data_IF_287822682987
#
_entry.id   IF_287822682987
#
_cell.length_a   1.000
_cell.length_b   1.000
_cell.length_c   1.000
_cell.angle_alpha   90.00
_cell.angle_beta   90.00
_cell.angle_gamma   90.00
#
_symmetry.space_group_name_H-M   'P 1'
#
loop_
_entity.id
_entity.type
_entity.pdbx_description
1 polymer ?
#
# COMPACT_ATOMS: atom_id res chain seq x y z
N UNK A 1 -6.75 7.30 -2.70
CA UNK A 1 -6.03 6.40 -3.11
C UNK A 1 -5.32 6.36 -4.73
N UNK A 2 -5.98 6.39 -5.75
CA UNK A 2 -5.39 6.41 -6.94
C UNK A 2 -5.52 7.70 -7.55
N UNK A 3 -6.56 9.10 -7.01
CA UNK A 3 -5.82 10.02 -8.19
C UNK A 3 -4.68 10.92 -7.31
N UNK A 4 -4.33 9.81 -5.80
CA UNK A 4 -3.60 11.18 -4.37
C UNK A 4 -2.46 10.07 -5.70
N UNK A 5 -2.29 8.82 -5.98
CA UNK A 5 -1.15 8.42 -6.18
C UNK A 5 -0.79 8.92 -8.08
N UNK A 6 -1.77 9.54 -8.72
CA UNK A 6 -0.99 10.01 -9.80
C UNK A 6 -0.47 11.44 -9.36
N UNK A 7 -0.90 12.41 -8.46
CA UNK A 7 -0.57 13.45 -7.92
C UNK A 7 1.11 13.58 -7.54
N UNK A 8 1.03 12.38 -6.77
CA UNK A 8 2.33 12.09 -6.24
C UNK A 8 3.71 11.50 -7.20
N UNK A 9 3.05 10.91 -8.25
CA UNK A 9 3.99 10.61 -9.48
C UNK A 9 4.15 11.97 -9.94
N UNK A 10 3.47 12.61 -10.32
CA UNK A 10 3.84 13.81 -11.40
C UNK A 10 4.93 14.61 -10.93
N UNK A 11 4.52 15.11 -9.27
CA UNK A 11 5.51 15.59 -8.47
C UNK A 11 7.48 14.91 -8.53
N UNK A 12 7.23 13.44 -8.33
CA UNK A 12 8.26 12.78 -8.65
C UNK A 12 8.87 13.26 -10.19
N UNK A 13 8.21 13.04 -11.22
CA UNK A 13 8.59 12.73 -12.12
C UNK A 13 8.97 14.31 -12.33
N UNK A 14 8.59 15.79 -12.27
CA UNK A 14 8.61 16.85 -12.39
C UNK A 14 9.90 16.98 -11.58
N UNK A 15 9.94 16.99 -10.06
CA UNK A 15 11.31 17.11 -9.73
C UNK A 15 12.48 16.18 -10.22
N UNK A 16 12.36 14.84 -10.97
CA UNK A 16 13.52 14.02 -11.40
C UNK A 16 13.89 14.95 -12.80
N UNK A 17 12.66 15.39 -13.99
CA UNK A 17 12.88 15.84 -15.00
C UNK A 17 13.67 17.45 -14.80
N UNK A 18 13.70 17.85 -13.80
CA UNK A 18 14.27 19.02 -13.15
C UNK A 18 15.78 18.59 -13.31
N UNK A 19 15.77 17.30 -12.61
CA UNK A 19 17.41 17.03 -12.24
C UNK A 19 18.09 16.62 -13.36
N UNK A 20 17.68 15.98 -14.40
CA UNK A 20 17.95 15.33 -15.66
C UNK A 20 18.37 16.86 -16.62
N UNK A 21 17.18 17.80 -16.81
CA UNK A 21 17.78 19.07 -17.13
C UNK A 21 18.60 19.57 -16.82
N UNK A 22 18.98 19.48 -15.38
CA UNK A 22 20.53 20.32 -14.68
C UNK A 22 21.74 19.55 -15.15
N UNK A 23 21.79 18.11 -15.36
CA UNK A 23 22.48 17.15 -15.66
C UNK A 23 22.85 17.45 -17.09
N UNK A 24 21.98 17.43 -17.89
CA UNK A 24 22.10 18.23 -19.00
C UNK A 24 23.27 19.40 -19.79
N UNK A 25 23.10 19.91 -18.59
CA UNK A 25 23.99 21.29 -18.32
C UNK A 25 25.25 21.26 -17.47
N UNK A 26 25.64 19.74 -17.15
CA UNK A 26 26.95 19.56 -16.12
C UNK A 26 26.92 20.26 -14.94
N UNK A 27 24.96 20.57 -14.23
CA UNK A 27 25.03 20.90 -13.08
C UNK A 27 24.50 19.72 -12.32
N UNK A 28 25.03 19.90 -11.15
CA UNK A 28 24.69 18.47 -9.88
C UNK A 28 23.25 19.25 -9.54
N UNK A 29 22.59 18.42 -9.17
CA UNK A 29 21.30 18.73 -8.38
C UNK A 29 20.21 17.77 -7.73
N UNK A 30 20.06 17.75 -6.63
CA UNK A 30 19.54 16.69 -5.92
C UNK A 30 17.90 17.01 -5.79
N UNK A 31 16.79 17.15 -6.58
CA UNK A 31 15.46 17.94 -6.68
C UNK A 31 15.07 16.23 -5.76
N UNK A 32 15.12 15.69 -6.82
CA UNK A 32 14.32 14.42 -6.38
C UNK A 32 14.93 13.92 -4.83
N UNK A 33 15.84 13.80 -4.27
CA UNK A 33 16.11 13.31 -2.62
C UNK A 33 15.59 14.87 -1.91
N UNK A 34 15.69 16.07 -2.57
CA UNK A 34 15.01 16.90 -1.54
C UNK A 34 12.90 16.66 -1.34
N UNK A 35 12.86 16.27 -2.66
CA UNK A 35 11.19 15.90 -2.44
C UNK A 35 11.27 14.30 -1.45
N UNK A 36 12.09 13.44 -1.79
CA UNK A 36 12.20 12.24 -0.55
C UNK A 36 12.11 12.62 0.60
N UNK A 37 12.98 13.79 0.98
CA UNK A 37 13.22 14.49 2.39
C UNK A 37 12.25 15.30 2.74
N UNK A 38 11.78 16.26 2.22
CA UNK A 38 9.99 16.78 2.34
C UNK A 38 9.07 15.80 2.55
N UNK A 39 8.49 14.56 1.78
CA UNK A 39 8.11 13.79 2.23
C UNK A 39 8.04 12.51 3.46
N UNK A 40 9.31 12.88 3.49
CA UNK A 40 9.70 11.96 4.80
C UNK A 40 9.75 13.06 6.18
N UNK A 41 9.48 13.80 6.03
CA UNK A 41 9.40 14.96 6.86
C UNK A 41 7.62 15.08 7.41
N UNK A 42 7.14 14.71 6.37
CA UNK A 42 5.64 14.35 6.93
C UNK A 42 5.69 13.45 7.91
N UNK A 43 6.31 12.71 8.07
CA UNK A 43 6.20 11.36 9.15
C UNK A 43 5.74 10.02 8.41
N UNK A 44 6.28 9.89 7.46
CA UNK A 44 5.88 8.31 6.38
C UNK A 44 7.71 7.86 6.49
N UNK A 45 7.64 6.78 6.01
CA UNK A 45 8.69 6.25 5.00
C UNK A 45 8.73 6.16 4.26
N UNK A 46 8.76 7.01 3.49
CA UNK A 46 9.50 6.84 1.88
C UNK A 46 10.61 6.97 1.06
N UNK A 47 10.59 5.87 0.34
CA UNK A 47 12.02 5.98 -0.82
C UNK A 47 11.55 5.29 -2.51
N UNK A 48 12.01 5.89 -3.36
CA UNK A 48 12.16 5.66 -4.76
C UNK A 48 13.58 5.09 -4.96
N UNK A 49 12.83 4.12 -5.99
CA UNK A 49 14.02 2.91 -6.63
C UNK A 49 13.91 2.90 -8.07
N UNK A 50 14.62 2.39 -8.89
CA UNK A 50 14.07 2.40 -10.46
C UNK A 50 13.98 0.54 -10.17
N UNK A 51 13.21 -0.14 -10.82
CA UNK A 51 13.08 -1.57 -10.65
C UNK A 51 13.82 -2.37 -11.99
N UNK A 52 14.35 -3.36 -11.33
CA UNK A 52 15.31 -4.49 -12.09
C UNK A 52 14.49 -4.78 -13.36
N UNK A 53 13.58 -4.68 -13.51
CA UNK A 53 12.46 -5.54 -14.89
C UNK A 53 12.25 -4.55 -15.58
N UNK A 54 12.61 -3.35 -16.13
CA UNK A 54 12.50 -2.29 -17.34
C UNK A 54 11.39 -2.04 -17.15
N UNK A 55 10.10 -2.24 -16.74
CA UNK A 55 9.01 -1.70 -17.42
C UNK A 55 8.57 -0.67 -16.73
N UNK A 56 9.09 0.23 -15.73
CA UNK A 56 9.03 1.40 -14.99
C UNK A 56 10.35 1.85 -15.02
N UNK A 57 10.18 3.37 -15.31
CA UNK A 57 11.42 3.93 -15.10
C UNK A 57 11.56 4.13 -13.38
N UNK A 58 10.92 4.29 -12.61
CA UNK A 58 10.67 4.57 -11.39
C UNK A 58 9.96 3.83 -10.23
N UNK A 59 9.69 3.45 -9.31
CA UNK A 59 8.94 2.76 -8.49
C UNK A 59 8.77 3.45 -6.75
N UNK A 60 8.14 3.58 -6.40
CA UNK A 60 7.98 4.16 -5.02
C UNK A 60 7.33 3.49 -3.71
N UNK A 61 7.54 3.50 -2.54
CA UNK A 61 7.26 3.04 -1.38
C UNK A 61 5.73 3.14 -1.30
N UNK A 62 4.42 1.72 -1.22
CA UNK A 62 3.81 1.75 -1.02
C UNK A 62 2.75 2.66 0.09
N UNK A 63 1.79 3.53 -0.08
CA UNK A 63 2.01 4.32 1.05
C UNK A 63 0.16 3.49 1.45
N UNK A 64 0.17 3.73 2.76
CA UNK A 64 -1.33 3.52 3.11
C UNK A 64 -2.20 4.48 3.10
N UNK A 65 -3.14 4.38 3.69
CA UNK A 65 -4.56 5.38 3.77
C UNK A 65 -3.80 6.45 5.21
N UNK A 66 -3.77 6.14 6.05
CA UNK A 66 -3.39 6.84 6.88
C UNK A 66 -1.47 8.04 6.35
N UNK A 67 -0.48 6.68 5.85
CA UNK A 67 0.14 8.12 5.21
C UNK A 67 -0.17 8.92 4.45
N UNK A 68 -1.05 8.29 3.58
CA UNK A 68 -1.69 9.74 2.58
C UNK A 68 -2.49 10.66 2.87
N UNK A 69 -2.89 10.27 4.17
CA UNK A 69 -3.67 11.92 4.60
C UNK A 69 -2.19 12.60 5.28
N UNK A 70 -1.39 12.44 6.15
CA UNK A 70 0.13 12.84 6.46
C UNK A 70 0.35 13.66 5.52
N UNK A 71 0.88 13.32 4.39
CA UNK A 71 1.25 13.47 3.11
C UNK A 71 0.53 14.39 2.54
N UNK A 72 -1.24 14.62 1.96
CA UNK A 72 -1.89 15.31 2.22
C UNK A 72 -2.02 16.87 2.37
N UNK A 73 -1.78 16.59 4.29
CA UNK A 73 -1.81 17.60 4.60
C UNK A 73 -0.53 18.47 5.54
N UNK A 74 0.15 18.30 4.99
CA UNK A 74 1.70 18.48 5.43
C UNK A 74 2.50 19.01 4.16
N UNK A 75 2.45 18.26 3.03
CA UNK A 75 3.50 18.34 1.96
C UNK A 75 3.63 19.57 0.89
N UNK A 76 1.74 19.96 1.16
CA UNK A 76 1.71 21.28 0.16
C UNK A 76 2.94 22.28 0.92
N UNK A 77 3.25 22.77 2.21
CA UNK A 77 3.68 23.59 2.75
C UNK A 77 5.19 23.40 2.61
N UNK A 78 5.74 22.05 2.09
CA UNK A 78 7.17 21.66 1.82
C UNK A 78 7.60 21.26 0.61
N UNK A 79 6.88 21.85 -0.51
CA UNK A 79 7.05 21.78 -1.84
C UNK A 79 8.00 22.94 -2.63
N UNK A 80 8.44 24.05 -1.47
CA UNK A 80 9.10 25.06 -1.96
C UNK A 80 10.59 24.35 -2.06
N UNK A 81 11.14 24.30 -3.36
CA UNK A 81 12.46 24.29 -4.00
C UNK A 81 12.35 22.85 -4.34
N UNK A 82 11.68 22.08 -3.85
CA UNK A 82 11.52 20.64 -4.69
C UNK A 82 11.11 20.56 -5.88
N UNK A 83 10.00 21.61 -6.29
CA UNK A 83 9.45 21.56 -7.70
C UNK A 83 10.17 22.85 -8.24
N UNK A 84 9.09 23.01 -9.40
CA UNK A 84 9.48 24.16 -10.57
C UNK A 84 8.82 25.34 -9.59
N UNK A 85 9.68 26.29 -9.69
CA UNK A 85 8.77 27.66 -8.73
C UNK A 85 7.95 28.06 -10.01
N UNK A 86 7.99 28.48 -10.88
CA UNK A 86 6.64 28.87 -11.88
C UNK A 86 5.48 27.98 -11.41
N UNK A 87 5.40 27.08 -11.53
CA UNK A 87 4.28 26.25 -11.39
C UNK A 87 3.77 25.72 -9.99
N UNK A 88 4.95 25.79 -8.66
CA UNK A 88 4.65 25.66 -7.53
C UNK A 88 3.19 26.33 -6.84
N UNK A 89 2.36 27.51 -6.95
CA UNK A 89 1.66 28.20 -6.27
C UNK A 89 0.21 27.41 -6.77
N UNK A 90 0.64 27.22 -7.80
CA UNK A 90 -1.15 26.27 -8.87
C UNK A 90 -0.41 24.74 -8.17
N UNK A 91 0.54 24.09 -8.00
CA UNK A 91 0.74 22.90 -7.30
C UNK A 91 0.30 22.68 -5.84
N UNK A 92 0.38 23.83 -5.29
CA UNK A 92 0.37 23.72 -3.70
C UNK A 92 -1.34 23.49 -3.61
N UNK A 93 -2.20 24.72 -4.53
CA UNK A 93 -3.57 24.70 -4.54
C UNK A 93 -3.78 23.63 -5.40
N UNK A 94 -3.62 23.02 -6.41
CA UNK A 94 -3.66 21.77 -6.58
C UNK A 94 -4.30 20.36 -4.78
N UNK A 95 -2.95 20.09 -4.69
CA UNK A 95 -2.84 19.33 -3.43
C UNK A 95 -4.19 19.88 -2.58
N UNK A 96 -3.86 21.23 -2.08
CA UNK A 96 -4.83 21.80 -0.79
C UNK A 96 -6.65 21.36 -1.08
N UNK A 97 -6.97 21.87 -2.85
CA UNK A 97 -8.30 22.12 -3.35
C UNK A 97 -9.09 20.16 -3.32
N UNK A 98 -7.65 19.18 -3.34
CA UNK A 98 -8.09 18.00 -3.18
C UNK A 98 -8.09 17.03 -2.42
N UNK A 99 -7.77 18.08 -0.88
CA UNK A 99 -7.67 17.72 0.13
C UNK A 99 -8.86 17.99 0.89
N UNK A 100 -9.47 19.56 0.52
CA UNK A 100 -10.98 19.84 0.79
C UNK A 100 -12.10 19.00 -0.02
N UNK A 101 -11.61 18.90 -1.56
CA UNK A 101 -12.72 17.49 -2.02
C UNK A 101 -13.00 16.38 -0.97
N UNK A 102 -11.88 16.04 -0.91
CA UNK A 102 -11.66 14.49 0.03
C UNK A 102 -12.48 14.63 1.25
N UNK A 103 -12.27 15.90 2.14
CA UNK A 103 -13.07 15.87 3.02
C UNK A 103 -14.53 16.32 2.88
N UNK A 104 -14.41 17.03 1.91
CA UNK A 104 -16.07 17.47 1.92
C UNK A 104 -17.10 16.28 1.65
N UNK A 105 -16.72 15.35 0.62
CA UNK A 105 -16.95 14.48 -0.12
C UNK A 105 -17.72 13.23 1.41
N UNK A 106 -16.11 13.13 2.03
CA UNK A 106 -16.58 12.03 3.26
C UNK A 106 -17.26 12.60 4.19
N UNK A 107 -17.99 13.74 4.69
CA UNK A 107 -18.25 14.73 5.59
C UNK A 107 -19.78 13.90 5.50
N UNK A 108 -20.52 13.78 6.93
CA UNK A 108 -21.64 13.60 7.14
C UNK A 108 -22.75 15.00 6.73
N UNK A 109 -21.89 15.99 6.92
CA UNK A 109 -22.86 17.15 7.14
C UNK A 109 -23.64 17.18 5.08
N UNK A 110 -24.65 17.36 4.55
CA UNK A 110 -25.55 17.31 3.59
C UNK A 110 -25.73 19.03 3.42
N UNK A 111 -25.78 19.55 4.31
CA UNK A 111 -26.61 21.24 3.85
C UNK A 111 -25.46 22.05 3.03
N UNK A 112 -24.33 21.57 2.80
CA UNK A 112 -23.69 21.95 2.02
C UNK A 112 -23.06 21.35 0.85
N UNK A 113 -24.05 20.53 0.57
CA UNK A 113 -23.32 19.27 -0.48
C UNK A 113 -24.56 19.59 -1.74
N UNK A 114 -24.89 20.36 -2.75
CA UNK A 114 -25.60 20.30 -3.65
C UNK A 114 -25.02 19.53 -4.84
N UNK A 115 -25.14 18.95 -5.74
CA UNK A 115 -24.86 17.63 -6.77
C UNK A 115 -23.79 19.23 -7.49
N UNK A 116 -24.98 20.43 -8.02
CA UNK A 116 -23.93 21.70 -8.44
C UNK A 116 -22.87 22.15 -8.28
N UNK A 117 -22.47 22.24 -6.82
CA UNK A 117 -21.35 22.61 -5.95
C UNK A 117 -20.36 21.62 -5.79
N UNK A 118 -20.91 20.78 -5.50
CA UNK A 118 -19.83 19.46 -5.80
C UNK A 118 -19.08 19.17 -7.28
N UNK A 119 -20.46 19.18 -8.39
CA UNK A 119 -19.56 19.24 -9.45
C UNK A 119 -18.83 20.28 -9.76
N UNK A 120 -19.36 21.63 -9.56
CA UNK A 120 -18.19 22.74 -9.83
C UNK A 120 -17.28 22.57 -9.20
N UNK A 121 -16.83 22.63 -8.08
CA UNK A 121 -15.72 22.02 -7.71
C UNK A 121 -14.59 21.39 -7.83
N UNK A 122 -15.62 19.76 -8.04
CA UNK A 122 -14.69 18.67 -8.69
C UNK A 122 -14.10 19.27 -10.38
N UNK A 123 -14.90 19.93 -10.99
CA UNK A 123 -14.71 20.54 -12.79
C UNK A 123 -13.32 21.36 -12.66
N UNK A 124 -13.85 22.31 -11.22
CA UNK A 124 -12.80 22.97 -11.68
C UNK A 124 -10.92 22.84 -10.51
N UNK A 125 -11.13 21.78 -10.30
CA UNK A 125 -10.00 20.94 -9.73
C UNK A 125 -9.37 20.56 -10.52
N UNK A 126 -10.12 19.65 -11.45
CA UNK A 126 -9.69 19.04 -12.53
C UNK A 126 -9.32 20.18 -13.67
N UNK A 127 -9.84 21.37 -13.87
CA UNK A 127 -9.26 22.24 -14.91
C UNK A 127 -8.13 22.65 -14.13
N UNK A 128 -7.56 23.00 -13.04
CA UNK A 128 -6.49 23.78 -12.52
C UNK A 128 -5.60 22.52 -12.68
N UNK A 129 -6.17 21.25 -12.39
CA UNK A 129 -4.70 19.89 -12.87
C UNK A 129 -4.07 20.18 -14.11
N UNK A 130 -5.18 20.58 -15.26
CA UNK A 130 -4.83 20.62 -17.25
C UNK A 130 -4.05 21.65 -17.15
N UNK A 131 -4.86 22.56 -16.31
CA UNK A 131 -3.83 24.22 -16.73
C UNK A 131 -1.87 24.15 -16.40
N UNK A 132 -1.95 23.61 -15.11
CA UNK A 132 -0.78 23.42 -14.90
C UNK A 132 -0.27 22.22 -16.01
N UNK A 133 -0.89 21.05 -16.80
CA UNK A 133 -0.12 20.37 -17.60
C UNK A 133 0.50 20.89 -18.86
N UNK A 134 -0.07 22.70 -19.10
CA UNK A 134 0.51 23.17 -19.80
C UNK A 134 1.89 23.45 -19.98
N UNK A 135 2.57 23.32 -18.56
CA UNK A 135 4.06 23.59 -18.23
C UNK A 135 4.89 22.29 -18.08
N UNK A 136 3.92 21.23 -17.91
CA UNK A 136 4.09 20.03 -16.56
C UNK A 136 4.29 19.12 -17.57
N UNK A 137 4.38 17.84 -18.01
CA UNK A 137 4.23 16.70 -18.50
C UNK A 137 3.16 15.74 -17.64
N UNK A 138 3.72 15.76 -16.54
CA UNK A 138 2.31 14.89 -15.82
C UNK A 138 1.03 15.38 -15.29
N UNK A 139 0.72 16.70 -15.85
CA UNK A 139 -0.93 17.32 -15.72
C UNK A 139 -1.49 17.41 -16.84
N UNK A 140 -0.73 16.74 -17.79
CA UNK A 140 -2.13 16.53 -19.47
C UNK A 140 -2.99 16.05 -19.63
N UNK A 141 -3.81 16.25 -20.23
CA UNK A 141 -5.51 15.49 -20.49
C UNK A 141 -5.57 14.09 -20.42
N UNK A 142 -4.07 13.70 -21.64
CA UNK A 142 -3.98 12.05 -21.66
C UNK A 142 -4.02 11.59 -20.03
N UNK A 143 -3.09 11.68 -19.01
CA UNK A 143 -3.17 11.77 -17.62
C UNK A 143 -4.97 11.48 -16.84
N UNK A 144 -5.78 12.28 -17.30
CA UNK A 144 -6.84 11.85 -16.60
C UNK A 144 -7.61 10.59 -16.66
N UNK A 145 -7.39 10.11 -15.07
CA UNK A 145 -7.23 8.38 -15.51
C UNK A 145 -8.75 8.66 -14.81
N UNK A 146 -9.25 7.22 -15.06
CA UNK A 146 -10.86 6.64 -14.75
C UNK A 146 -11.33 7.46 -13.24
N UNK A 147 -10.69 7.17 -12.32
CA UNK A 147 -10.25 7.63 -11.01
C UNK A 147 -11.18 9.44 -10.57
N UNK A 148 -10.05 9.95 -12.01
CA UNK A 148 -10.91 11.47 -11.94
C UNK A 148 -11.50 11.62 -12.57
N UNK A 149 -11.90 11.09 -13.54
CA UNK A 149 -13.40 11.60 -14.58
C UNK A 149 -14.37 10.70 -13.68
N UNK A 150 -14.45 9.48 -12.68
CA UNK A 150 -15.66 9.51 -11.45
C UNK A 150 -15.86 10.24 -11.04
N UNK A 151 -14.57 11.11 -10.20
CA UNK A 151 -14.11 12.19 -9.07
C UNK A 151 -15.40 13.37 -9.57
N UNK A 152 -15.07 13.76 -10.73
CA UNK A 152 -16.24 14.65 -11.14
C UNK A 152 -16.96 14.63 -11.58
N UNK A 153 -17.61 13.42 -12.75
CA UNK A 153 -18.77 13.18 -13.20
C UNK A 153 -19.44 12.13 -12.13
N UNK A 154 -19.24 11.22 -11.74
CA UNK A 154 -19.97 10.72 -10.74
C UNK A 154 -20.47 10.71 -9.28
N UNK A 155 -19.30 11.08 -8.64
CA UNK A 155 -19.19 11.63 -6.75
C UNK A 155 -20.13 12.40 -6.83
N UNK A 156 -20.42 13.55 -7.57
CA UNK A 156 -21.54 14.70 -7.28
C UNK A 156 -23.36 13.82 -6.73
N UNK A 157 -23.51 13.21 -8.06
CA UNK A 157 -24.60 12.52 -8.25
C UNK A 157 -24.62 11.22 -6.13
N UNK A 158 -23.79 10.98 -6.48
CA UNK A 158 -23.27 9.77 -5.13
C UNK A 158 -23.53 10.64 -3.65
N UNK A 159 -23.01 11.98 -3.89
CA UNK A 159 -22.87 12.76 -2.45
C UNK A 159 -24.29 13.34 -2.11
N UNK A 160 -25.12 13.43 -3.36
CA UNK A 160 -26.05 14.06 -3.23
C UNK A 160 -27.45 13.41 -2.55
N UNK A 161 -27.29 12.00 -3.43
CA UNK A 161 -28.29 10.93 -3.38
C UNK A 161 -27.83 10.26 -2.04
N UNK A 162 -26.56 10.35 -1.16
CA UNK A 162 -26.19 9.32 -0.42
C UNK A 162 -25.72 9.93 1.00
N UNK A 163 -25.49 11.61 0.70
CA UNK A 163 -24.41 12.49 1.74
C UNK A 163 -23.26 12.36 1.43
N UNK A 164 -22.36 10.65 1.61
CA UNK A 164 -21.27 10.69 1.88
C UNK A 164 -21.13 9.35 1.47
N UNK A 165 -19.64 9.69 0.72
CA UNK A 165 -18.97 8.17 -0.17
C UNK A 165 -18.46 7.35 1.05
N UNK A 166 -18.03 8.17 2.13
CA UNK A 166 -17.47 7.01 2.83
C UNK A 166 -18.55 5.46 3.31
N UNK A 167 -19.71 5.75 3.32
CA UNK A 167 -20.15 4.47 3.46
C UNK A 167 -20.28 3.38 2.57
N UNK A 168 -19.83 3.97 1.43
CA UNK A 168 -19.60 2.90 0.31
C UNK A 168 -18.17 2.18 0.26
N UNK A 169 -17.65 2.56 1.04
CA UNK A 169 -15.88 1.92 0.93
C UNK A 169 -15.85 0.73 1.36
N UNK A 170 -14.69 0.05 0.91
CA UNK A 170 -14.41 -1.51 1.14
C UNK A 170 -14.02 -1.39 2.26
N UNK A 171 -13.42 -0.61 2.95
CA UNK A 171 -12.19 -0.42 4.27
C UNK A 171 -12.63 -1.63 5.13
N UNK A 172 -14.10 -1.54 5.04
CA UNK A 172 -14.22 -2.71 5.98
C UNK A 172 -14.07 -4.18 5.47
N UNK A 173 -14.17 -4.40 4.56
CA UNK A 173 -13.82 -5.81 3.97
C UNK A 173 -12.45 -5.96 3.72
N UNK A 174 -11.60 -5.15 3.74
CA UNK A 174 -9.91 -4.88 3.77
C UNK A 174 -9.87 -5.68 5.35
N UNK A 175 -10.44 -4.70 6.44
CA UNK A 175 -9.95 -5.27 7.82
C UNK A 175 -10.17 -6.84 8.26
N UNK A 176 -11.28 -7.19 7.79
CA UNK A 176 -11.78 -8.40 7.73
C UNK A 176 -11.06 -9.44 7.28
N UNK A 177 -10.76 -9.09 5.69
CA UNK A 177 -9.27 -10.09 5.30
C UNK A 177 -7.92 -9.93 5.85
N UNK A 178 -7.48 -8.81 6.46
CA UNK A 178 -6.39 -8.66 7.32
C UNK A 178 -6.65 -9.65 8.48
N UNK A 179 -8.26 -9.53 9.64
CA UNK A 179 -8.37 -10.54 10.40
C UNK A 179 -8.28 -12.27 10.38
N UNK A 180 -9.12 -12.24 9.08
CA UNK A 180 -9.20 -13.75 8.36
C UNK A 180 -7.59 -14.19 8.14
N UNK A 181 -6.67 -13.63 7.54
CA UNK A 181 -5.15 -13.57 7.10
C UNK A 181 -4.64 -14.42 8.60
N UNK A 182 -4.76 -13.18 9.51
CA UNK A 182 -4.44 -13.46 11.29
C UNK A 182 -5.01 -14.43 11.83
N UNK A 183 -6.22 -14.83 11.52
CA UNK A 183 -6.49 -16.22 12.12
C UNK A 183 -5.97 -17.14 11.36
N UNK A 184 -6.35 -17.31 10.38
CA UNK A 184 -5.35 -18.77 9.44
C UNK A 184 -4.03 -18.98 9.74
N UNK A 185 -2.84 -17.90 9.89
CA UNK A 185 -1.60 -18.32 10.49
C UNK A 185 -1.43 -18.49 11.77
N UNK A 186 -2.10 -17.67 12.62
CA UNK A 186 -2.07 -18.14 14.25
C UNK A 186 -2.93 -19.10 14.76
N UNK A 187 -4.28 -19.06 14.43
CA UNK A 187 -5.35 -19.49 15.22
C UNK A 187 -5.98 -20.65 14.39
N UNK A 188 -5.66 -21.49 13.59
CA UNK A 188 -6.05 -22.70 12.98
C UNK A 188 -5.11 -23.77 13.06
N UNK A 189 -5.36 -25.12 13.35
CA UNK A 189 -4.81 -26.43 12.97
C UNK A 189 -4.61 -26.89 11.64
N UNK A 190 -5.09 -25.66 10.43
CA UNK A 190 -4.94 -26.23 9.03
C UNK A 190 -5.60 -27.39 8.81
N UNK A 191 -6.36 -28.17 9.42
CA UNK A 191 -6.83 -29.39 8.90
C UNK A 191 -8.26 -29.08 8.12
N UNK A 192 -9.08 -28.49 8.17
CA UNK A 192 -10.14 -27.35 7.36
C UNK A 192 -9.94 -26.49 7.38
N UNK A 193 -8.77 -25.34 6.87
CA UNK A 193 -8.34 -23.99 7.04
C UNK A 193 -9.25 -22.91 6.95
N UNK A 194 -10.44 -23.05 6.17
CA UNK A 194 -11.56 -22.23 5.86
C UNK A 194 -12.46 -22.60 6.57
N UNK A 195 -12.90 -23.63 7.30
CA UNK A 195 -13.88 -24.20 8.34
C UNK A 195 -13.51 -23.11 9.73
N UNK A 196 -12.05 -23.76 9.76
CA UNK A 196 -11.66 -23.18 10.98
C UNK A 196 -12.01 -21.70 11.31
N UNK A 197 -11.25 -21.09 10.15
CA UNK A 197 -11.10 -19.55 10.05
C UNK A 197 -12.50 -18.93 10.65
N UNK A 198 -13.33 -19.54 9.78
CA UNK A 198 -14.83 -18.82 9.71
C UNK A 198 -15.28 -19.47 11.48
N UNK A 199 -15.11 -20.46 12.15
CA UNK A 199 -15.42 -20.71 13.59
C UNK A 199 -14.49 -20.07 14.23
N UNK A 200 -13.54 -19.81 14.26
CA UNK A 200 -12.43 -18.23 14.85
C UNK A 200 -13.23 -17.14 15.10
N UNK A 201 -13.45 -16.90 13.56
CA UNK A 201 -14.23 -15.65 13.52
C UNK A 201 -15.45 -15.20 14.39
N UNK A 202 -16.24 -16.23 13.81
CA UNK A 202 -17.71 -15.85 15.01
C UNK A 202 -17.32 -16.20 16.37
N UNK A 203 -16.52 -16.99 16.41
CA UNK A 203 -16.18 -16.81 18.49
C UNK A 203 -15.85 -15.41 18.70
N UNK A 204 -14.60 -14.77 18.01
CA UNK A 204 -14.20 -13.93 18.35
C UNK A 204 -15.50 -12.36 18.30
N UNK A 205 -16.37 -12.64 17.52
CA UNK A 205 -17.74 -11.85 17.24
C UNK A 205 -18.28 -12.08 18.61
N UNK A 206 -18.34 -13.43 19.15
CA UNK A 206 -19.80 -13.52 19.89
C UNK A 206 -19.64 -13.20 21.30
N UNK A 207 -17.81 -13.11 21.58
CA UNK A 207 -17.08 -12.69 22.78
C UNK A 207 -17.29 -11.07 22.84
N UNK A 208 -16.71 -10.76 21.66
CA UNK A 208 -16.75 -9.29 21.53
C UNK A 208 -17.93 -8.50 21.81
N UNK A 209 -19.56 -9.17 21.95
CA UNK A 209 -20.72 -8.51 21.92
C UNK A 209 -21.13 -8.54 23.36
N UNK A 210 -20.86 -9.63 23.87
CA UNK A 210 -21.70 -9.93 25.20
C UNK A 210 -20.47 -10.78 26.46
N UNK A 211 -19.54 -10.82 26.03
CA UNK A 211 -18.97 -11.93 27.07
C UNK A 211 -17.22 -11.81 27.17
N UNK A 212 -16.25 -11.38 28.71
CA UNK A 212 -15.15 -11.51 28.45
C UNK A 212 -14.68 -13.03 29.05
N UNK A 213 -13.75 -13.22 27.90
CA UNK A 213 -13.20 -14.87 28.31
C UNK A 213 -12.50 -15.10 29.23
N UNK A 214 -13.11 -16.00 30.42
CA UNK A 214 -12.44 -16.60 31.74
C UNK A 214 -11.36 -17.98 31.41
N UNK A 215 -10.54 -17.22 31.31
CA UNK A 215 -9.50 -18.46 30.79
C UNK A 215 -9.55 -19.76 31.79
N UNK A 216 -9.92 -20.69 30.72
CA UNK A 216 -10.04 -22.00 31.31
C UNK A 216 -8.80 -22.37 32.37
N UNK A 217 -9.41 -22.82 33.41
CA UNK A 217 -8.26 -23.14 34.80
C UNK A 217 -7.88 -24.82 33.98
N UNK A 218 -6.58 -24.95 33.72
CA UNK A 218 -6.25 -25.80 32.88
C UNK A 218 -5.66 -26.47 33.93
N UNK A 219 -5.94 -27.47 34.65
CA UNK A 219 -5.65 -28.43 35.53
C UNK A 219 -4.55 -29.39 34.81
N UNK A 220 -3.34 -29.52 34.53
CA UNK A 220 -2.14 -30.83 34.30
C UNK A 220 -2.67 -31.97 35.02
N UNK A 221 -3.32 -33.22 34.50
CA UNK A 221 -3.61 -33.68 34.82
C UNK A 221 -2.49 -35.27 34.67
N UNK A 222 -1.94 -35.08 33.70
CA UNK A 222 -0.30 -36.47 33.75
C UNK A 222 1.11 -34.87 33.88
N UNK A 223 1.42 -35.63 35.37
CA UNK A 223 2.74 -34.63 35.53
C UNK A 223 3.89 -34.95 34.91
N UNK A 224 3.84 -36.69 34.97
CA UNK A 224 4.83 -37.44 33.99
C UNK A 224 5.05 -37.35 32.34
N UNK A 225 4.31 -36.78 31.94
CA UNK A 225 4.01 -36.26 30.62
C UNK A 225 4.40 -34.89 30.28
N UNK A 226 4.18 -34.21 31.06
CA UNK A 226 3.87 -32.89 30.84
C UNK A 226 5.47 -32.57 31.63
N UNK A 227 6.24 -33.25 32.81
CA UNK A 227 7.86 -32.57 33.01
C UNK A 227 8.68 -33.66 32.26
N UNK A 228 8.59 -35.28 31.87
CA UNK A 228 9.37 -35.69 31.21
C UNK A 228 9.12 -35.82 29.64
N UNK A 229 8.03 -36.27 29.42
CA UNK A 229 7.96 -36.42 28.07
C UNK A 229 7.53 -35.44 26.99
N UNK A 230 7.24 -34.81 27.38
CA UNK A 230 6.84 -33.36 26.38
C UNK A 230 8.30 -32.95 25.99
N UNK A 231 9.66 -32.99 26.83
CA UNK A 231 10.92 -32.64 26.38
C UNK A 231 10.99 -33.43 25.95
N UNK A 232 11.44 -34.45 25.90
CA UNK A 232 12.15 -35.55 25.20
C UNK A 232 11.38 -35.91 23.20
N UNK A 233 9.65 -35.51 23.49
CA UNK A 233 8.72 -35.73 22.25
C UNK A 233 9.31 -33.72 21.44
N UNK A 234 9.63 -32.98 21.99
CA UNK A 234 9.78 -32.08 21.39
C UNK A 234 11.54 -31.65 20.93
N UNK A 235 12.36 -32.57 21.85
CA UNK A 235 13.44 -32.37 20.98
C UNK A 235 13.65 -33.71 20.11
N UNK A 236 12.99 -34.46 19.84
CA UNK A 236 13.29 -35.54 19.29
C UNK A 236 12.22 -34.99 17.80
N UNK A 237 11.18 -34.41 18.20
CA UNK A 237 10.67 -33.29 16.61
C UNK A 237 11.70 -32.56 15.85
N UNK A 238 12.12 -31.97 17.08
CA UNK A 238 13.54 -30.96 16.38
C UNK A 238 14.76 -31.68 15.82
N UNK A 239 14.83 -32.61 16.29
CA UNK A 239 15.65 -33.66 15.55
C UNK A 239 15.15 -34.42 14.30
N UNK A 240 14.18 -35.14 14.22
CA UNK A 240 13.57 -35.24 12.88
C UNK A 240 13.27 -34.35 11.90
N UNK A 241 12.98 -32.95 12.72
CA UNK A 241 12.98 -31.76 11.48
C UNK A 241 14.15 -31.47 10.50
N UNK A 242 15.22 -31.37 11.50
CA UNK A 242 16.84 -31.58 11.23
C UNK A 242 17.23 -32.24 10.15
N UNK A 243 16.93 -33.56 10.14
CA UNK A 243 17.27 -34.60 9.56
C UNK A 243 16.53 -35.07 8.33
N UNK A 244 15.27 -34.15 8.19
CA UNK A 244 14.29 -34.13 7.13
C UNK A 244 14.98 -33.18 6.41
N UNK A 245 15.41 -31.89 6.82
CA UNK A 245 15.90 -30.48 6.47
C UNK A 245 17.41 -31.34 5.77
N UNK A 246 18.33 -31.93 6.26
CA UNK A 246 19.34 -32.59 5.87
C UNK A 246 19.20 -33.56 4.68
N UNK A 247 18.74 -34.46 4.74
CA UNK A 247 18.14 -34.94 4.15
C UNK A 247 17.19 -34.77 1.81
N UNK A 248 16.48 -33.57 2.41
CA UNK A 248 16.10 -32.84 1.79
C UNK A 248 17.20 -32.25 1.11
N UNK A 249 18.31 -31.40 1.65
CA UNK A 249 19.59 -30.39 1.31
C UNK A 249 20.12 -31.00 0.14
N UNK A 250 20.34 -32.82 0.73
CA UNK A 250 21.33 -33.76 -0.16
C UNK A 250 20.94 -34.50 -1.23
N UNK A 251 19.56 -34.29 -1.14
CA UNK A 251 18.29 -34.61 -2.92
C UNK A 251 18.52 -33.27 -3.65
N UNK A 252 18.54 -32.65 -2.74
CA UNK A 252 18.69 -31.20 -4.01
C UNK A 252 20.01 -30.83 -4.86
N UNK A 253 21.21 -31.13 -3.48
CA UNK A 253 22.80 -31.36 -3.95
C UNK A 253 22.71 -32.01 -5.06
N UNK A 254 22.63 -33.64 -5.05
CA UNK A 254 22.67 -34.54 -5.75
C UNK A 254 21.80 -34.47 -7.36
N UNK A 255 20.59 -33.98 -6.91
CA UNK A 255 19.59 -33.30 -8.62
C UNK A 255 20.64 -32.54 -9.18
N UNK A 256 21.29 -30.97 -8.51
CA UNK A 256 21.93 -30.11 -9.05
C UNK A 256 23.05 -30.90 -9.62
N UNK A 257 24.03 -31.27 -8.88
CA UNK A 257 25.31 -31.76 -9.42
C UNK A 257 25.11 -32.72 -10.84
N UNK A 258 23.73 -33.69 -11.15
CA UNK A 258 23.48 -34.84 -11.76
C UNK A 258 23.16 -33.52 -13.27
N UNK A 259 22.40 -32.30 -12.96
CA UNK A 259 21.75 -31.49 -13.85
C UNK A 259 22.96 -31.01 -14.42
N UNK A 260 24.25 -30.57 -14.13
CA UNK A 260 25.28 -29.80 -14.25
C UNK A 260 25.98 -30.89 -15.21
N UNK A 261 26.42 -32.15 -14.78
CA UNK A 261 26.87 -33.33 -15.66
C UNK A 261 26.01 -33.34 -16.84
N UNK A 262 24.85 -33.35 -16.77
CA UNK A 262 23.87 -33.40 -18.34
C UNK A 262 24.13 -32.26 -18.87
N UNK A 263 23.86 -31.27 -18.53
CA UNK A 263 24.67 -30.07 -19.26
C UNK A 263 25.80 -30.02 -19.99
N UNK A 264 27.21 -29.90 -19.26
CA UNK A 264 28.43 -30.55 -19.45
C UNK A 264 28.80 -31.15 -21.04
N UNK A 265 28.01 -32.44 -20.67
CA UNK A 265 28.11 -33.44 -21.36
C UNK A 265 27.14 -33.41 -22.89
N UNK A 266 26.45 -32.35 -23.10
CA UNK A 266 25.48 -31.17 -24.08
C UNK A 266 26.81 -30.18 -24.96
N UNK A 267 27.24 -29.91 -24.10
CA UNK A 267 28.54 -29.01 -24.92
C UNK A 267 29.61 -29.59 -25.06
N UNK A 268 29.72 -30.49 -25.37
CA UNK A 268 31.24 -31.52 -25.66
C UNK A 268 30.57 -32.10 -27.32
N UNK A 269 29.36 -31.94 -27.64
CA UNK A 269 28.67 -32.77 -28.79
C UNK A 269 27.99 -31.99 -29.64
N UNK A 270 28.49 -30.73 -29.81
CA UNK A 270 28.57 -29.36 -31.01
C UNK A 270 30.36 -28.96 -31.25
#
# INVERSE_FOLDING_TARGET
>A
MRVFDVLLRNLIDDAAEKDDRAAAVGNKTDYLESLVKSIRSCGVSFNIWTPKSGRCERDWTSLRGDDMKKIMKNLPEKLMFCIHNNTHDQTVKLWNDFSLILRLINSPAVELKTPEFVFNMCKKWASDFIEIGKERNGYRPENITPYIHTLVYHIPFYVSNYGQIRKFSGQAVEKVNDSIKTIYQKKTNKMDCTIDTIKVRKRIENLCSEMERERRNYVKKNDDWWEHHIRVTRAQKKENVSKEIQAADEKFHVSTVNFRQLIFINRRGC
#
